data_IF_141754910213
#
_entry.id   IF_141754910213
#
_cell.length_a   1.000
_cell.length_b   1.000
_cell.length_c   1.000
_cell.angle_alpha   90.00
_cell.angle_beta   90.00
_cell.angle_gamma   90.00
#
_symmetry.space_group_name_H-M   'P 1'
#
loop_
_entity.id
_entity.type
_entity.pdbx_description
1 polymer ?
#
# COMPACT_ATOMS: atom_id res chain seq x y z
N UNK A 1 12.19 2.86 4.06
CA UNK A 1 11.86 2.40 2.94
C UNK A 1 10.73 2.82 1.92
N UNK A 2 10.87 3.33 0.52
CA UNK A 2 9.91 3.89 0.05
C UNK A 2 9.55 2.82 -1.23
N UNK A 3 8.20 2.71 -1.15
CA UNK A 3 7.53 1.55 -2.13
C UNK A 3 6.55 2.06 -3.04
N UNK A 4 5.93 2.33 -4.54
CA UNK A 4 5.04 2.34 -4.97
C UNK A 4 3.93 1.62 -4.98
N UNK A 5 2.85 1.56 -5.33
CA UNK A 5 1.32 0.67 -5.31
C UNK A 5 2.06 0.10 -6.57
N UNK A 6 2.80 -1.63 -6.04
CA UNK A 6 3.09 -2.33 -6.85
C UNK A 6 2.26 -2.87 -7.98
N UNK A 7 2.70 -3.48 -9.00
CA UNK A 7 1.99 -3.90 -10.52
C UNK A 7 0.51 -3.13 -10.68
N UNK A 8 0.07 -2.09 -9.93
CA UNK A 8 -1.27 -1.08 -10.50
C UNK A 8 -0.96 0.06 -11.46
N UNK A 9 0.36 0.17 -12.16
CA UNK A 9 0.45 0.88 -13.63
C UNK A 9 0.09 0.08 -15.01
N UNK A 10 1.04 -0.76 -15.80
CA UNK A 10 0.84 -1.23 -17.03
C UNK A 10 0.16 -2.52 -16.83
N UNK A 11 0.10 -2.79 -15.35
CA UNK A 11 0.06 -4.43 -14.96
C UNK A 11 -1.60 -4.39 -14.89
N UNK A 12 -2.19 -3.67 -14.64
CA UNK A 12 -3.67 -3.00 -14.00
C UNK A 12 -4.17 -4.07 -13.38
N UNK A 13 -3.12 -4.08 -11.59
CA UNK A 13 -3.40 -4.52 -10.22
C UNK A 13 -4.38 -4.16 -9.52
N UNK A 14 -5.50 -4.33 -9.36
CA UNK A 14 -6.62 -3.37 -8.68
C UNK A 14 -5.89 -2.59 -7.57
N UNK A 15 -6.17 -1.43 -7.30
CA UNK A 15 -5.72 -0.48 -5.97
C UNK A 15 -6.10 -1.27 -4.57
N UNK A 16 -7.31 -1.91 -4.74
CA UNK A 16 -7.49 -1.72 -3.68
C UNK A 16 -7.04 -3.14 -3.45
N UNK A 17 -7.18 -4.57 -3.95
CA UNK A 17 -6.36 -5.70 -3.47
C UNK A 17 -4.91 -5.42 -3.33
N UNK A 18 -4.14 -4.41 -4.25
CA UNK A 18 -3.08 -4.14 -3.59
C UNK A 18 -3.15 -3.38 -2.39
N UNK A 19 -3.34 -2.70 -1.94
CA UNK A 19 -3.35 -2.15 -0.35
C UNK A 19 -4.02 -2.75 0.20
N UNK A 20 -4.54 -4.13 0.01
CA UNK A 20 -4.66 -5.25 1.85
C UNK A 20 -3.84 -5.76 1.11
N UNK A 21 -3.45 -6.16 0.14
CA UNK A 21 -2.38 -7.37 0.45
C UNK A 21 -1.12 -6.64 1.16
N UNK A 22 -0.54 -5.34 0.64
CA UNK A 22 0.51 -4.26 1.02
C UNK A 22 0.28 -4.29 2.58
N UNK A 23 -1.12 -3.98 3.29
CA UNK A 23 -1.61 -4.20 4.60
C UNK A 23 -0.84 -5.18 5.51
N UNK A 24 -1.33 -6.03 4.92
CA UNK A 24 -1.11 -7.48 5.20
C UNK A 24 0.41 -7.62 5.47
N UNK A 25 1.12 -7.71 4.67
CA UNK A 25 2.23 -7.67 4.82
C UNK A 25 3.19 -7.03 5.99
N UNK A 26 2.60 -5.88 5.53
CA UNK A 26 3.45 -5.01 6.56
C UNK A 26 3.13 -5.05 7.93
N UNK A 27 1.91 -5.66 8.61
CA UNK A 27 1.48 -6.15 9.96
C UNK A 27 2.39 -7.27 10.02
N UNK A 28 2.48 -8.27 9.53
CA UNK A 28 3.79 -9.44 9.53
C UNK A 28 5.21 -9.29 9.70
N UNK A 29 5.31 -7.92 9.44
CA UNK A 29 6.73 -7.12 9.17
C UNK A 29 6.93 -6.10 10.84
N UNK A 30 6.00 -5.93 11.34
CA UNK A 30 6.32 -5.46 12.75
C UNK A 30 7.04 -5.47 13.89
N UNK A 31 7.57 -6.70 13.71
CA UNK A 31 8.95 -6.93 14.23
C UNK A 31 10.30 -6.46 14.18
N UNK A 32 10.48 -5.80 12.61
CA UNK A 32 11.47 -4.70 12.32
C UNK A 32 10.92 -3.47 12.32
N UNK A 33 11.91 -2.88 13.06
CA UNK A 33 12.40 -1.11 13.12
C UNK A 33 12.54 -0.80 12.05
N UNK A 34 11.37 -0.63 10.90
CA UNK A 34 11.96 0.22 9.93
C UNK A 34 10.38 1.38 9.57
N UNK A 35 10.98 2.13 9.31
CA UNK A 35 9.81 3.15 8.66
C UNK A 35 9.46 2.85 7.03
N UNK A 36 8.19 2.38 6.83
CA UNK A 36 7.99 2.16 5.22
C UNK A 36 7.10 3.54 5.00
N UNK A 37 7.05 4.15 3.60
CA UNK A 37 6.62 5.03 2.73
C UNK A 37 5.69 4.37 1.70
N UNK A 38 4.51 4.25 1.89
CA UNK A 38 3.79 3.87 0.46
C UNK A 38 3.86 5.51 -0.41
N UNK A 39 4.65 5.35 -1.25
CA UNK A 39 4.64 6.43 -2.58
C UNK A 39 3.43 6.09 -3.26
N UNK A 40 2.57 7.16 -3.68
CA UNK A 40 0.84 7.31 -4.20
C UNK A 40 1.16 8.18 -5.58
N UNK A 41 0.62 8.20 -6.77
CA UNK A 41 1.25 9.39 -7.51
C UNK A 41 -0.09 9.82 -7.73
N UNK A 42 -1.33 8.95 -7.72
CA UNK A 42 -3.01 10.17 -7.97
C UNK A 42 -3.35 9.81 -6.62
N UNK A 43 -4.48 11.07 -6.27
CA UNK A 43 -5.17 11.05 -5.33
C UNK A 43 -6.48 9.75 -5.20
N UNK A 44 -6.64 9.70 -6.54
CA UNK A 44 -7.87 8.06 -6.52
C UNK A 44 -6.71 7.34 -5.73
N UNK A 45 -5.21 6.49 -5.92
CA UNK A 45 -4.50 5.75 -5.28
C UNK A 45 -4.68 6.20 -3.83
N UNK A 46 -4.35 7.17 -3.17
CA UNK A 46 -3.90 7.35 -2.37
C UNK A 46 -5.77 7.22 -1.51
N UNK A 47 -6.79 8.08 -1.61
CA UNK A 47 -7.76 8.10 -1.35
C UNK A 47 -8.05 6.23 -0.64
N UNK A 48 -8.28 5.66 -2.15
CA UNK A 48 -8.14 3.75 -1.17
C UNK A 48 -7.52 3.79 -0.17
N UNK A 49 -5.79 3.63 -0.47
CA UNK A 49 -4.75 3.37 0.00
C UNK A 49 -4.80 3.45 1.76
N UNK A 50 -5.08 5.28 1.56
CA UNK A 50 -6.05 5.63 3.04
C UNK A 50 -7.13 5.27 3.70
N UNK A 51 -7.95 4.36 3.43
CA UNK A 51 -9.53 4.01 3.61
C UNK A 51 -8.74 2.44 4.04
N UNK A 52 -7.96 1.67 2.95
CA UNK A 52 -7.70 0.40 3.98
C UNK A 52 -6.72 0.57 4.92
N UNK A 53 -5.31 1.39 4.98
CA UNK A 53 -4.72 1.84 6.20
C UNK A 53 -5.30 2.35 7.63
N UNK A 54 -6.26 2.56 7.36
CA UNK A 54 -7.49 3.43 8.62
C UNK A 54 -8.42 2.49 8.78
N UNK A 55 -8.51 1.54 8.73
CA UNK A 55 -9.13 0.46 9.03
C UNK A 55 -8.97 -0.83 10.25
N UNK A 56 -7.53 -0.29 10.12
CA UNK A 56 -6.63 -0.97 11.62
C UNK A 56 -6.45 0.05 12.29
#
# INVERSE_FOLDING_TARGET
MAIPAISTGIYGYPYETCAEVMTEVVKEMRDIDMELLVCLFSQEAYNIFSKIFSKD
#
